data_IF_976945756432
#
_entry.id   IF_976945756432
#
_cell.length_a   1.000
_cell.length_b   1.000
_cell.length_c   1.000
_cell.angle_alpha   90.00
_cell.angle_beta   90.00
_cell.angle_gamma   90.00
#
_symmetry.space_group_name_H-M   'P 1'
#
loop_
_entity.id
_entity.type
_entity.pdbx_description
1 polymer ?
#
# COMPACT_ATOMS: atom_id res chain seq x y z
N UNK A 1 -34.51 -78.85 -2.49
CA UNK A 1 -33.31 -78.08 -1.70
C UNK A 1 -33.11 -76.55 -2.44
N UNK A 2 -33.51 -75.58 -1.97
CA UNK A 2 -33.31 -74.15 -3.23
C UNK A 2 -32.16 -73.35 -1.95
N UNK A 3 -30.81 -73.05 -2.93
CA UNK A 3 -30.04 -72.41 -2.49
C UNK A 3 -29.90 -71.55 -2.55
N UNK A 4 -30.37 -70.25 -1.72
CA UNK A 4 -30.12 -68.42 -1.90
C UNK A 4 -29.39 -68.31 -1.48
N UNK A 5 -28.62 -67.45 -2.89
CA UNK A 5 -26.97 -66.39 -3.28
C UNK A 5 -27.63 -65.49 -2.62
N UNK A 6 -27.15 -64.59 -1.90
CA UNK A 6 -27.01 -63.47 -1.22
C UNK A 6 -25.50 -62.49 -2.05
N UNK A 7 -26.05 -61.52 -2.94
CA UNK A 7 -25.30 -60.88 -3.71
C UNK A 7 -24.43 -59.81 -2.48
N UNK A 8 -23.06 -60.25 -2.62
CA UNK A 8 -22.07 -59.26 -1.68
C UNK A 8 -22.12 -57.82 -2.06
N UNK A 9 -22.81 -56.75 -1.31
CA UNK A 9 -22.19 -55.35 -2.40
C UNK A 9 -21.11 -54.67 -1.81
N UNK A 10 -20.34 -54.53 -2.49
CA UNK A 10 -19.13 -54.09 -2.04
C UNK A 10 -19.14 -52.39 -2.49
N UNK A 11 -19.58 -51.99 -0.97
CA UNK A 11 -19.36 -50.44 -1.16
C UNK A 11 -18.17 -49.84 -1.25
N UNK A 12 -17.72 -49.08 -2.11
CA UNK A 12 -16.38 -48.56 -3.10
C UNK A 12 -16.93 -47.20 -2.06
N UNK A 13 -16.48 -47.09 -1.00
CA UNK A 13 -16.04 -45.54 -0.55
C UNK A 13 -14.65 -44.72 -1.69
N UNK A 14 -15.24 -44.16 -1.90
CA UNK A 14 -14.33 -42.54 -2.56
C UNK A 14 -14.42 -42.00 -1.64
N UNK A 15 -12.97 -41.85 -0.49
CA UNK A 15 -12.43 -40.95 -0.13
C UNK A 15 -11.64 -39.70 -1.32
N UNK A 16 -12.60 -38.71 -1.71
CA UNK A 16 -12.40 -37.54 -2.16
C UNK A 16 -10.76 -36.99 -1.18
N UNK A 17 -9.94 -36.80 -1.44
CA UNK A 17 -8.63 -36.49 -0.63
C UNK A 17 -9.00 -35.20 -1.33
N UNK A 18 -9.76 -34.04 -0.62
CA UNK A 18 -9.63 -32.86 -0.32
C UNK A 18 -8.48 -32.32 -0.44
N UNK A 19 -7.77 -31.68 -1.58
CA UNK A 19 -6.20 -30.93 -2.18
C UNK A 19 -6.62 -29.71 -0.78
N UNK A 20 -6.37 -29.61 0.30
CA UNK A 20 -6.51 -28.54 1.18
C UNK A 20 -5.37 -27.65 0.56
N UNK A 21 -5.48 -26.85 0.12
CA UNK A 21 -4.33 -25.53 -0.19
C UNK A 21 -3.67 -25.22 0.82
N UNK A 22 -2.69 -26.09 0.90
CA UNK A 22 -1.35 -25.31 2.34
C UNK A 22 -1.18 -23.96 2.11
N UNK A 23 -1.57 -23.64 3.51
CA UNK A 23 -1.24 -22.21 3.63
C UNK A 23 -0.51 -21.16 3.28
N UNK A 24 -0.33 -20.21 3.21
CA UNK A 24 0.92 -19.32 2.26
C UNK A 24 2.07 -19.46 3.86
N UNK A 25 3.31 -19.57 3.67
CA UNK A 25 4.24 -20.09 4.33
C UNK A 25 5.37 -18.89 4.08
N UNK A 26 5.62 -18.07 4.35
CA UNK A 26 6.80 -17.27 4.13
C UNK A 26 7.93 -17.14 4.65
N UNK A 27 7.87 -17.59 5.89
CA UNK A 27 8.76 -17.98 7.52
C UNK A 27 9.84 -19.32 6.42
N UNK A 28 9.32 -20.67 5.88
CA UNK A 28 9.66 -21.35 5.74
C UNK A 28 10.17 -21.02 4.61
N UNK A 29 9.70 -20.67 3.22
CA UNK A 29 10.36 -20.09 2.23
C UNK A 29 11.53 -19.25 2.01
N UNK A 30 11.54 -18.29 2.91
CA UNK A 30 12.65 -17.09 3.33
C UNK A 30 13.78 -18.15 4.06
N UNK A 31 13.35 -19.21 4.80
CA UNK A 31 14.48 -20.06 5.85
C UNK A 31 15.13 -21.23 4.75
N UNK A 32 14.53 -21.46 3.69
CA UNK A 32 15.14 -22.28 2.77
C UNK A 32 15.52 -21.82 1.89
N UNK A 33 15.11 -20.42 1.56
CA UNK A 33 16.04 -19.74 0.26
C UNK A 33 17.34 -18.38 0.50
N UNK A 34 17.13 -18.48 1.97
CA UNK A 34 17.88 -17.30 2.53
C UNK A 34 17.16 -15.87 1.84
N UNK A 35 15.88 -15.66 1.11
CA UNK A 35 16.02 -14.93 0.63
C UNK A 35 14.55 -14.05 0.93
N UNK A 36 14.15 -12.68 0.64
CA UNK A 36 12.70 -12.15 1.22
C UNK A 36 12.60 -11.63 0.14
N UNK A 37 11.67 -11.00 -0.73
CA UNK A 37 11.28 -10.57 -1.80
C UNK A 37 10.22 -9.21 -1.44
N UNK A 38 10.65 -8.18 -1.60
CA UNK A 38 9.89 -7.09 -1.33
C UNK A 38 9.78 -6.18 -2.18
N UNK A 39 8.25 -5.80 -2.12
CA UNK A 39 7.47 -5.25 -3.34
C UNK A 39 7.83 -3.62 -3.14
N UNK A 40 8.72 -2.96 -4.05
CA UNK A 40 8.43 -1.33 -3.68
C UNK A 40 7.58 -0.42 -5.04
N UNK A 41 7.35 0.92 -4.59
CA UNK A 41 7.12 1.84 -5.63
C UNK A 41 8.14 2.46 -6.29
N UNK A 42 7.86 2.60 -7.40
CA UNK A 42 9.01 3.43 -8.14
C UNK A 42 9.26 5.52 -7.92
N UNK A 43 7.93 6.03 -7.69
CA UNK A 43 7.16 7.27 -7.86
C UNK A 43 6.28 7.54 -6.38
N UNK A 44 6.15 6.61 -5.28
CA UNK A 44 5.30 7.24 -4.52
C UNK A 44 6.33 8.00 -3.22
N UNK A 45 6.64 8.95 -3.38
CA UNK A 45 7.41 10.02 -2.61
C UNK A 45 6.64 10.49 -1.57
N UNK A 46 7.04 10.70 -0.21
CA UNK A 46 8.22 10.09 0.86
C UNK A 46 7.83 8.69 1.18
N UNK A 47 6.95 8.14 0.65
CA UNK A 47 6.92 6.50 1.12
C UNK A 47 7.91 5.43 0.44
N UNK A 48 8.19 5.69 -0.72
CA UNK A 48 8.99 4.35 -1.51
C UNK A 48 8.61 4.87 -2.99
N UNK A 49 10.19 5.11 -3.33
CA UNK A 49 10.51 5.60 -4.61
C UNK A 49 12.05 5.08 -5.03
N UNK A 50 12.27 5.56 -6.27
CA UNK A 50 14.05 5.09 -6.53
C UNK A 50 14.78 6.35 -5.98
N UNK A 51 16.01 6.19 -5.34
CA UNK A 51 16.62 7.36 -4.72
C UNK A 51 17.35 7.79 -6.64
N UNK A 52 18.55 8.77 -6.39
CA UNK A 52 19.33 9.21 -7.02
C UNK A 52 20.69 8.05 -7.67
N UNK A 53 20.52 6.86 -6.39
CA UNK A 53 21.47 5.94 -7.04
C UNK A 53 20.62 4.63 -7.48
N UNK A 54 19.59 4.69 -7.73
CA UNK A 54 18.78 4.13 -8.41
C UNK A 54 18.44 2.79 -7.50
N UNK A 55 18.17 2.81 -6.08
CA UNK A 55 17.76 1.96 -4.96
C UNK A 55 16.60 2.37 -4.55
N UNK A 56 15.96 1.17 -3.88
CA UNK A 56 14.68 1.92 -3.20
C UNK A 56 14.80 2.44 -1.99
N UNK A 57 13.78 3.70 -1.93
CA UNK A 57 14.31 4.74 -0.42
C UNK A 57 12.65 4.93 -0.47
N UNK A 58 12.74 5.62 1.30
CA UNK A 58 11.24 5.88 1.50
C UNK A 58 10.96 5.07 2.69
N UNK A 59 10.22 6.35 3.39
CA UNK A 59 9.49 6.08 4.62
C UNK A 59 9.39 4.43 5.00
N UNK A 60 8.36 4.05 3.52
CA UNK A 60 7.63 2.86 3.96
C UNK A 60 9.02 1.88 3.53
N UNK A 61 9.96 2.27 2.75
CA UNK A 61 10.90 1.18 2.49
C UNK A 61 12.04 1.00 3.84
N UNK A 62 12.38 1.90 4.39
CA UNK A 62 12.97 2.10 5.46
C UNK A 62 12.19 1.18 7.10
N UNK A 63 10.86 1.25 7.04
CA UNK A 63 9.99 0.45 7.71
C UNK A 63 10.12 -1.71 7.63
N UNK A 64 10.31 -1.42 6.31
CA UNK A 64 10.30 -2.93 5.43
C UNK A 64 11.81 -3.46 5.68
N UNK A 65 12.74 -2.60 5.85
CA UNK A 65 14.00 -2.54 6.03
C UNK A 65 14.79 -3.46 7.67
N UNK A 66 13.44 -2.74 8.30
CA UNK A 66 13.39 -3.23 9.98
C UNK A 66 12.61 -4.22 9.83
N UNK A 67 11.82 -4.76 9.24
CA UNK A 67 10.96 -6.22 9.27
C UNK A 67 11.90 -7.50 8.74
N UNK A 68 12.63 -7.22 7.35
CA UNK A 68 13.88 -7.69 7.29
C UNK A 68 14.75 -8.01 7.88
N UNK A 69 14.79 -7.87 8.78
CA UNK A 69 16.16 -7.73 10.03
C UNK A 69 15.45 -8.21 10.92
N UNK A 70 13.93 -8.23 11.13
CA UNK A 70 13.22 -8.93 12.18
C UNK A 70 13.03 -10.14 11.94
N UNK A 71 12.85 -10.69 10.59
CA UNK A 71 12.53 -11.97 9.84
C UNK A 71 14.00 -12.79 9.73
N UNK A 72 14.93 -12.12 9.74
CA UNK A 72 16.74 -12.68 9.96
C UNK A 72 16.54 -13.51 11.21
N UNK A 73 16.32 -12.53 11.96
CA UNK A 73 16.78 -12.66 13.78
C UNK A 73 15.70 -13.68 13.83
N UNK A 74 14.33 -13.78 13.67
CA UNK A 74 13.38 -14.72 14.14
C UNK A 74 13.82 -16.28 13.49
N UNK A 75 13.95 -16.31 12.19
CA UNK A 75 14.50 -17.41 11.81
C UNK A 75 15.97 -17.93 12.22
N UNK A 76 16.53 -16.86 12.25
CA UNK A 76 17.98 -17.35 12.99
C UNK A 76 19.28 -17.71 12.23
N UNK A 77 19.21 -16.35 11.11
CA UNK A 77 19.53 -16.69 9.81
C UNK A 77 21.02 -15.81 9.85
N UNK A 78 22.04 -16.48 9.59
CA UNK A 78 23.29 -15.84 9.40
C UNK A 78 23.15 -13.96 8.15
N UNK A 79 22.35 -14.30 7.67
CA UNK A 79 22.28 -13.32 6.11
C UNK A 79 20.88 -13.85 5.84
N UNK A 80 20.08 -12.00 5.51
CA UNK A 80 18.79 -12.30 4.21
C UNK A 80 19.26 -11.26 3.58
N UNK A 81 18.99 -12.25 2.35
CA UNK A 81 19.13 -11.33 0.74
C UNK A 81 17.60 -10.66 0.62
N UNK A 82 17.98 -9.85 0.58
CA UNK A 82 16.36 -9.09 0.06
C UNK A 82 16.64 -8.21 -1.31
N UNK A 83 15.74 -9.19 -1.61
CA UNK A 83 14.93 -9.28 -3.31
C UNK A 83 14.25 -7.69 -3.66
N UNK A 84 14.50 -6.82 -3.91
CA UNK A 84 13.60 -5.65 -4.23
C UNK A 84 12.90 -5.67 -5.72
N UNK A 85 11.43 -5.91 -5.84
CA UNK A 85 10.74 -6.28 -6.94
C UNK A 85 9.90 -4.65 -7.02
N UNK A 86 10.01 -3.91 -8.37
CA UNK A 86 9.05 -2.67 -8.21
C UNK A 86 7.70 -3.49 -8.28
N UNK A 87 6.91 -2.86 -8.27
CA UNK A 87 5.47 -3.03 -8.05
C UNK A 87 4.56 -1.50 -8.86
N UNK A 88 3.51 -2.13 -9.74
CA UNK A 88 2.73 -0.82 -9.40
C UNK A 88 1.17 -0.91 -8.99
N UNK A 89 0.99 0.53 -9.55
CA UNK A 89 -0.89 0.11 -8.28
C UNK A 89 -1.47 -0.89 -8.67
N UNK A 90 -1.52 -1.79 -10.24
CA UNK A 90 -2.43 -2.31 -10.96
C UNK A 90 -1.90 -3.33 -10.92
N UNK A 91 -0.82 -4.09 -10.29
CA UNK A 91 -0.19 -4.98 -10.05
C UNK A 91 0.13 -5.59 -8.71
N UNK A 92 0.25 -4.96 -7.95
CA UNK A 92 1.21 -4.38 -6.38
C UNK A 92 0.05 -5.63 -5.56
N UNK A 93 -1.12 -5.81 -5.47
CA UNK A 93 -2.10 -6.56 -4.97
C UNK A 93 -1.91 -8.08 -5.65
N UNK A 94 -1.73 -8.36 -6.80
CA UNK A 94 -1.44 -9.83 -7.55
C UNK A 94 -0.46 -10.19 -6.96
N UNK A 95 0.68 -9.42 -6.96
CA UNK A 95 2.26 -9.45 -7.14
C UNK A 95 2.51 -10.05 -5.68
N UNK A 96 1.63 -9.64 -4.64
CA UNK A 96 1.45 -10.36 -3.00
C UNK A 96 0.61 -11.66 -3.25
N UNK A 97 -0.72 -11.44 -3.73
CA UNK A 97 -1.72 -12.91 -3.80
C UNK A 97 -0.98 -14.46 -4.45
N UNK A 98 -0.28 -13.73 -4.95
CA UNK A 98 0.62 -14.60 -6.12
C UNK A 98 1.99 -15.34 -5.38
N UNK A 99 2.70 -14.35 -4.85
CA UNK A 99 4.03 -14.39 -3.62
C UNK A 99 5.41 -14.57 -5.01
N UNK A 100 4.35 -13.70 -5.63
CA UNK A 100 5.59 -12.64 -6.48
C UNK A 100 7.01 -11.66 -5.86
N UNK A 101 6.20 -11.34 -4.30
CA UNK A 101 6.64 -10.30 -3.66
C UNK A 101 5.80 -11.06 -1.93
N UNK A 102 6.55 -11.17 -1.09
CA UNK A 102 6.38 -11.49 0.33
C UNK A 102 5.53 -10.55 0.86
N UNK A 103 5.94 -9.43 0.53
CA UNK A 103 5.50 -8.04 1.08
C UNK A 103 5.37 -7.03 0.18
N UNK A 104 4.82 -5.94 0.55
CA UNK A 104 4.21 -5.13 -0.63
C UNK A 104 4.75 -3.59 0.55
N UNK A 105 5.45 -3.00 0.29
CA UNK A 105 6.00 -1.75 0.83
C UNK A 105 5.51 -0.65 0.19
N UNK A 106 4.77 -0.01 0.43
CA UNK A 106 4.14 1.46 -0.66
C UNK A 106 3.67 1.97 -0.16
N UNK A 107 2.47 2.91 -0.43
CA UNK A 107 1.69 3.57 0.09
C UNK A 107 -0.39 3.08 0.23
N UNK A 108 0.29 1.91 0.52
CA UNK A 108 -1.37 1.00 0.02
C UNK A 108 -2.33 0.91 1.14
N UNK A 109 -3.14 1.80 1.13
CA UNK A 109 -4.28 1.60 1.73
C UNK A 109 -4.84 0.56 2.50
N UNK A 110 -5.21 0.02 3.45
CA UNK A 110 -6.13 -1.01 3.61
C UNK A 110 -7.88 -0.96 3.46
N UNK A 111 -8.27 -1.53 2.95
CA UNK A 111 -9.44 -1.99 2.36
C UNK A 111 -10.32 -2.97 2.28
N UNK A 112 -11.22 -3.30 3.43
CA UNK A 112 -12.42 -4.67 2.97
C UNK A 112 -12.27 -5.45 2.19
N UNK A 113 -12.13 -4.59 0.85
CA UNK A 113 -12.05 -5.46 -0.36
C UNK A 113 -10.82 -5.82 -0.70
N UNK A 114 -9.77 -5.28 -0.52
CA UNK A 114 -8.41 -5.93 -0.71
C UNK A 114 -8.31 -6.55 0.32
N UNK A 115 -8.62 -6.61 1.26
CA UNK A 115 -8.79 -8.05 2.73
C UNK A 115 -9.51 -9.01 1.97
N UNK A 116 -9.55 -9.38 0.69
CA UNK A 116 -10.53 -10.44 0.04
C UNK A 116 -9.32 -11.08 -0.37
N UNK A 117 -8.09 -10.88 -1.24
CA UNK A 117 -7.48 -10.78 -1.44
C UNK A 117 -6.42 -11.09 -1.12
N UNK A 118 -5.35 -10.58 -0.04
CA UNK A 118 -4.28 -10.15 0.79
C UNK A 118 -4.53 -9.49 2.01
N UNK A 119 -4.02 -10.17 3.46
CA UNK A 119 -3.90 -9.34 4.57
C UNK A 119 -3.03 -8.07 4.52
N UNK A 120 -3.25 -7.36 5.35
CA UNK A 120 -2.26 -6.13 5.94
C UNK A 120 -1.89 -6.54 7.48
N UNK A 121 -0.79 -5.77 7.52
CA UNK A 121 0.11 -5.70 8.53
C UNK A 121 -0.76 -4.58 9.54
N UNK A 122 -0.18 -4.75 10.85
CA UNK A 122 -0.63 -2.84 11.57
C UNK A 122 -0.62 -1.96 10.93
N UNK A 123 -1.04 -0.59 10.81
CA UNK A 123 -1.25 0.12 10.13
C UNK A 123 0.13 1.07 10.26
N UNK A 124 0.74 1.49 9.65
CA UNK A 124 2.13 2.12 8.94
C UNK A 124 1.84 3.77 8.84
N UNK A 125 0.82 4.45 8.06
CA UNK A 125 0.42 5.50 7.82
C UNK A 125 -0.75 5.62 7.88
N UNK A 126 -1.62 7.33 8.32
CA UNK A 126 -3.22 7.73 7.94
C UNK A 126 -2.20 9.00 7.18
N UNK A 127 -3.45 9.14 6.36
CA UNK A 127 -3.46 9.81 5.02
C UNK A 127 -4.52 10.56 4.41
N UNK A 128 -5.44 11.13 4.15
CA UNK A 128 -6.58 11.59 2.56
C UNK A 128 -6.10 11.43 1.81
N UNK A 129 -7.35 11.06 0.27
CA UNK A 129 -7.22 11.70 -0.54
C UNK A 129 -7.67 13.28 -0.75
N UNK A 130 -7.06 14.34 -1.84
CA UNK A 130 -6.88 15.19 -2.19
C UNK A 130 -6.93 15.70 -3.62
N UNK A 131 -7.06 16.91 -4.06
CA UNK A 131 -6.79 17.41 -5.11
C UNK A 131 -5.09 18.00 -5.01
N UNK A 132 -5.01 18.18 -6.10
CA UNK A 132 -3.55 19.38 -6.20
C UNK A 132 -3.35 19.41 -7.65
N UNK A 133 -3.95 21.53 -7.79
CA UNK A 133 -3.98 22.10 -8.35
C UNK A 133 -2.63 23.58 -8.71
N UNK A 134 -2.61 24.14 -9.72
CA UNK A 134 -1.90 25.09 -9.69
C UNK A 134 -2.75 26.30 -8.53
N UNK A 135 -1.18 26.99 -7.84
CA UNK A 135 -2.24 28.03 -7.42
C UNK A 135 -2.82 29.13 -8.19
N UNK A 136 -2.79 29.23 -9.53
CA UNK A 136 -3.56 30.18 -10.35
C UNK A 136 -4.95 29.72 -10.73
N UNK A 137 -5.15 28.08 -10.12
CA UNK A 137 -6.26 27.80 -10.64
C UNK A 137 -7.95 28.19 -9.43
N UNK A 138 -8.89 28.09 -9.98
CA UNK A 138 -9.80 28.65 -8.96
C UNK A 138 -10.39 27.20 -8.44
N UNK A 139 -10.21 26.08 -8.79
CA UNK A 139 -10.40 24.98 -8.16
C UNK A 139 -9.89 24.95 -6.57
N UNK A 140 -10.64 24.52 -5.65
CA UNK A 140 -10.54 24.72 -4.33
C UNK A 140 -11.08 23.07 -3.47
N UNK A 141 -12.26 22.58 -4.53
CA UNK A 141 -12.67 21.52 -4.16
C UNK A 141 -13.11 20.49 -5.34
N UNK A 142 -13.55 19.62 -5.11
CA UNK A 142 -14.56 18.74 -6.17
C UNK A 142 -15.90 19.38 -7.08
N UNK A 143 -16.56 20.40 -6.41
CA UNK A 143 -17.75 20.73 -7.03
C UNK A 143 -16.92 22.35 -7.71
N UNK A 144 -15.66 22.75 -7.68
CA UNK A 144 -15.60 23.20 -8.79
C UNK A 144 -14.72 22.81 -10.11
N UNK A 145 -14.92 21.53 -10.07
CA UNK A 145 -14.07 20.23 -11.05
C UNK A 145 -15.14 20.47 -12.22
N UNK A 146 -16.50 20.80 -12.38
CA UNK A 146 -17.47 21.46 -13.47
C UNK A 146 -16.62 21.34 -15.16
N UNK A 147 -16.68 20.95 -16.02
CA UNK A 147 -15.63 21.49 -17.15
C UNK A 147 -14.80 20.70 -17.03
N UNK A 148 -13.85 20.52 -15.93
CA UNK A 148 -12.47 20.49 -16.26
C UNK A 148 -12.13 18.98 -15.65
N UNK A 149 -10.69 18.79 -16.37
CA UNK A 149 -9.83 17.55 -16.28
C UNK A 149 -8.78 17.53 -14.94
N UNK A 150 -9.29 16.05 -14.81
CA UNK A 150 -8.91 15.73 -13.53
C UNK A 150 -8.06 14.63 -13.54
N UNK A 151 -6.81 14.30 -13.49
CA UNK A 151 -5.71 13.23 -13.58
C UNK A 151 -5.51 12.25 -12.44
N UNK A 152 -5.92 10.99 -12.93
CA UNK A 152 -5.99 10.16 -11.32
C UNK A 152 -5.13 9.01 -11.86
N UNK A 153 -4.73 7.94 -10.78
CA UNK A 153 -4.68 6.58 -11.13
C UNK A 153 -5.81 5.67 -11.03
N UNK A 154 -5.71 4.61 -12.06
CA UNK A 154 -6.91 3.93 -11.77
C UNK A 154 -6.55 2.63 -10.80
N UNK A 155 -7.16 1.90 -10.43
CA UNK A 155 -7.59 0.99 -9.52
C UNK A 155 -6.95 1.63 -7.76
N UNK A 156 -7.35 2.84 -7.39
CA UNK A 156 -6.84 3.07 -6.36
C UNK A 156 -8.06 3.75 -5.49
N UNK A 157 -7.55 4.22 -4.60
CA UNK A 157 -9.07 4.05 -3.65
C UNK A 157 -9.36 6.01 -3.94
N UNK A 158 -8.46 6.45 -4.00
CA UNK A 158 -8.58 8.12 -4.82
C UNK A 158 -9.57 8.02 -6.06
N UNK A 159 -9.31 7.16 -6.57
CA UNK A 159 -10.17 7.31 -7.98
C UNK A 159 -11.87 6.57 -7.57
N UNK A 160 -11.76 6.11 -6.98
CA UNK A 160 -12.90 5.71 -6.33
C UNK A 160 -13.84 6.62 -5.31
N UNK A 161 -12.89 7.41 -4.67
CA UNK A 161 -13.45 8.53 -3.61
C UNK A 161 -13.50 9.54 -5.00
N UNK A 162 -12.85 9.92 -5.58
CA UNK A 162 -12.88 11.17 -6.54
C UNK A 162 -14.48 11.21 -7.37
N UNK A 163 -14.94 9.53 -7.56
CA UNK A 163 -16.04 9.29 -8.76
C UNK A 163 -17.15 9.38 -7.63
N UNK A 164 -17.20 8.99 -6.62
CA UNK A 164 -18.15 9.29 -6.01
C UNK A 164 -18.48 10.56 -5.17
N UNK A 165 -17.41 11.81 -5.14
CA UNK A 165 -17.22 12.77 -5.01
C UNK A 165 -18.12 14.05 -6.28
N UNK A 166 -17.33 13.40 -7.28
CA UNK A 166 -18.16 14.05 -8.60
C UNK A 166 -20.03 13.77 -9.01
N UNK A 167 -20.33 12.34 -8.43
CA UNK A 167 -21.77 11.71 -8.09
C UNK A 167 -21.97 12.57 -7.00
N UNK A 168 -21.90 12.68 -6.10
CA UNK A 168 -22.58 13.47 -5.19
C UNK A 168 -23.13 14.81 -5.10
N UNK A 169 -21.93 15.71 -6.04
CA UNK A 169 -21.60 17.12 -6.13
C UNK A 169 -22.76 17.33 -7.58
N UNK A 170 -23.16 15.94 -8.34
CA UNK A 170 -23.62 16.42 -9.79
C UNK A 170 -22.67 16.95 -10.49
N UNK A 171 -21.18 16.97 -10.26
CA UNK A 171 -20.19 17.43 -11.15
C UNK A 171 -19.61 16.58 -12.53
N UNK A 172 -19.83 17.15 -13.38
CA UNK A 172 -19.45 16.36 -15.02
C UNK A 172 -17.71 17.06 -14.90
N UNK A 173 -17.20 16.20 -14.69
CA UNK A 173 -15.25 16.54 -15.09
C UNK A 173 -15.16 15.42 -15.50
N UNK A 174 -13.81 16.05 -16.66
CA UNK A 174 -12.95 14.40 -18.04
C UNK A 174 -12.15 14.22 -16.97
N UNK A 175 -12.43 12.39 -16.59
CA UNK A 175 -11.24 12.15 -15.95
C UNK A 175 -9.88 11.39 -16.65
N UNK A 176 -9.08 11.82 -16.59
CA UNK A 176 -7.81 11.34 -16.81
C UNK A 176 -6.79 10.21 -16.35
N UNK A 177 -6.95 9.31 -17.06
CA UNK A 177 -5.98 8.17 -16.47
C UNK A 177 -4.64 7.95 -16.99
N UNK A 178 -3.95 8.11 -15.46
CA UNK A 178 -2.64 8.14 -15.47
C UNK A 178 -2.12 6.95 -15.38
N UNK A 179 -0.65 6.03 -15.12
CA UNK A 179 0.24 5.07 -14.73
C UNK A 179 0.86 5.16 -13.25
N UNK A 180 1.34 6.48 -13.27
CA UNK A 180 2.17 6.71 -12.22
C UNK A 180 2.65 8.20 -11.66
N UNK A 181 2.61 8.23 -10.77
CA UNK A 181 1.87 9.75 -9.97
C UNK A 181 3.15 10.78 -10.70
N UNK A 182 3.88 10.25 -11.22
CA UNK A 182 4.86 11.59 -11.58
C UNK A 182 4.39 12.30 -13.35
N UNK A 183 3.72 11.51 -13.60
CA UNK A 183 2.80 11.84 -15.32
C UNK A 183 1.31 12.36 -14.61
N UNK A 184 0.95 11.96 -13.34
CA UNK A 184 -0.09 13.38 -12.88
C UNK A 184 0.41 14.73 -12.96
N UNK A 185 1.57 15.14 -12.15
CA UNK A 185 1.93 16.25 -12.35
C UNK A 185 2.82 16.71 -13.59
N UNK A 186 3.38 16.15 -14.37
CA UNK A 186 3.15 16.76 -15.40
C UNK A 186 2.28 17.16 -16.95
N UNK A 187 1.38 16.26 -16.35
CA UNK A 187 0.01 17.55 -17.35
C UNK A 187 -0.31 18.65 -16.36
N UNK A 188 -0.17 18.57 -14.97
CA UNK A 188 -0.29 19.86 -14.44
C UNK A 188 0.04 20.75 -14.56
N UNK A 189 1.82 20.60 -15.24
CA UNK A 189 2.90 20.74 -14.97
C UNK A 189 2.47 21.70 -16.96
N UNK A 190 2.13 21.28 -17.74
CA UNK A 190 1.57 21.32 -19.11
C UNK A 190 0.40 21.37 -19.20
N UNK A 191 -0.35 22.28 -18.61
CA UNK A 191 -1.73 22.18 -18.40
C UNK A 191 -2.78 21.26 -19.62
N UNK A 192 -2.55 20.48 -19.34
CA UNK A 192 -3.17 18.90 -20.17
C UNK A 192 -3.96 18.73 -19.28
N UNK A 193 -3.95 18.77 -17.81
CA UNK A 193 -4.74 18.36 -16.95
C UNK A 193 -5.06 19.95 -15.80
N UNK A 194 -6.49 20.60 -15.02
CA UNK A 194 -6.72 20.87 -14.34
C UNK A 194 -6.21 20.79 -12.74
N UNK A 195 -6.66 19.27 -12.54
CA UNK A 195 -5.98 18.98 -11.12
C UNK A 195 -5.30 17.66 -11.28
N UNK A 196 -4.76 17.00 -10.37
CA UNK A 196 -4.63 16.19 -10.09
C UNK A 196 -5.26 15.47 -8.98
N UNK A 197 -5.34 14.00 -8.45
CA UNK A 197 -6.21 13.88 -7.41
C UNK A 197 -5.02 12.56 -7.06
N UNK A 198 -5.34 12.33 -5.86
CA UNK A 198 -4.03 11.44 -5.08
C UNK A 198 -3.87 11.66 -3.42
N UNK A 199 -3.45 10.65 -2.55
CA UNK A 199 -3.30 11.25 -1.52
C UNK A 199 -2.61 11.87 -1.08
N UNK A 200 -3.03 13.06 0.20
CA UNK A 200 -2.43 14.10 0.57
C UNK A 200 -0.61 14.14 0.13
N UNK A 201 -0.55 13.11 1.13
CA UNK A 201 0.87 13.44 1.25
C UNK A 201 1.93 12.98 0.67
N UNK A 202 1.57 12.08 -0.28
CA UNK A 202 1.83 11.74 -2.09
C UNK A 202 1.89 13.41 -3.10
N UNK A 203 1.09 14.01 -3.02
CA UNK A 203 0.81 15.05 -3.24
C UNK A 203 1.78 16.09 -3.25
N UNK A 204 1.99 16.61 -1.81
CA UNK A 204 3.01 17.36 -1.42
C UNK A 204 4.32 16.69 -1.90
N UNK A 205 4.77 15.46 -1.96
CA UNK A 205 5.95 15.01 -2.14
C UNK A 205 6.34 14.81 -3.64
N UNK A 206 5.41 15.06 -4.34
CA UNK A 206 5.35 15.47 -5.73
C UNK A 206 5.79 16.94 -6.27
N UNK A 207 4.49 17.51 -5.39
CA UNK A 207 4.60 19.24 -5.29
C UNK A 207 6.37 19.58 -5.09
N UNK A 208 6.88 18.74 -4.40
CA UNK A 208 8.62 19.11 -3.88
C UNK A 208 9.36 19.10 -4.89
N UNK A 209 8.57 18.02 -5.87
CA UNK A 209 9.64 17.45 -6.87
C UNK A 209 9.27 18.21 -8.43
N UNK A 210 8.72 19.06 -8.12
CA UNK A 210 8.10 20.23 -9.22
C UNK A 210 9.42 21.29 -9.67
N UNK A 211 9.08 21.66 -10.76
CA UNK A 211 10.57 23.21 -10.81
C UNK A 211 10.00 23.68 -10.01
N UNK A 212 8.70 24.34 -9.63
CA UNK A 212 8.38 25.29 -8.95
C UNK A 212 7.32 25.15 -8.04
N UNK A 213 7.20 24.66 -6.92
CA UNK A 213 6.60 23.86 -5.78
C UNK A 213 5.40 25.51 -5.46
N UNK A 214 6.02 26.55 -5.73
CA UNK A 214 4.84 27.77 -5.51
C UNK A 214 3.93 27.97 -6.40
N UNK A 215 4.24 27.30 -7.57
CA UNK A 215 3.28 27.03 -8.47
C UNK A 215 1.50 25.92 -8.16
N UNK A 216 2.30 25.45 -6.89
CA UNK A 216 0.91 24.04 -6.87
C UNK A 216 0.67 24.55 -5.62
N UNK A 217 -0.81 23.91 -5.16
CA UNK A 217 -0.96 24.23 -3.98
C UNK A 217 -2.41 23.15 -3.92
N UNK A 218 -2.52 22.19 -2.56
CA UNK A 218 -3.35 21.09 -2.50
C UNK A 218 -4.88 21.82 -2.41
N UNK A 219 -5.75 20.94 -2.84
CA UNK A 219 -7.33 21.52 -2.72
C UNK A 219 -7.43 21.61 -1.17
N UNK A 220 -9.17 21.96 -0.73
CA UNK A 220 -9.07 22.19 0.72
C UNK A 220 -10.03 21.26 1.34
N UNK A 221 -10.44 20.37 0.78
CA UNK A 221 -11.32 19.21 1.47
C UNK A 221 -10.11 18.11 0.95
N UNK A 222 -10.88 16.95 1.80
CA UNK A 222 -10.39 15.30 1.83
C UNK A 222 -11.65 14.96 1.14
N UNK A 223 -11.01 14.02 0.28
CA UNK A 223 -11.89 12.81 -0.75
C UNK A 223 -12.12 11.59 -0.11
N UNK A 224 -11.23 10.92 0.73
CA UNK A 224 -10.96 10.02 1.22
C UNK A 224 -10.11 9.75 2.81
N UNK A 225 -10.45 8.32 3.55
CA UNK A 225 -9.56 8.43 4.71
C UNK A 225 -8.61 7.00 4.06
N UNK A 226 -7.54 7.09 4.59
CA UNK A 226 -6.69 6.17 3.31
C UNK A 226 -5.37 5.61 4.58
N UNK A 227 -6.07 4.52 5.47
CA UNK A 227 -5.55 4.03 6.10
C UNK A 227 -4.56 3.15 5.47
N UNK A 228 -2.74 3.61 5.85
CA UNK A 228 -1.90 2.57 5.28
C UNK A 228 -1.56 1.65 5.92
N UNK A 229 -1.02 0.20 5.08
CA UNK A 229 -0.59 -1.05 5.70
C UNK A 229 0.46 -2.19 4.67
N UNK A 230 1.16 -2.63 5.11
CA UNK A 230 1.71 -3.60 4.42
C UNK A 230 0.86 -4.93 4.00
N UNK A 231 0.87 -4.83 2.51
CA UNK A 231 0.28 -6.10 1.89
C UNK A 231 1.28 -7.33 2.15
N UNK A 232 0.74 -8.29 2.75
CA UNK A 232 1.19 -9.80 2.72
C UNK A 232 0.24 -10.79 2.40
N UNK A 233 0.78 -12.22 2.13
CA UNK A 233 -0.08 -13.60 1.64
C UNK A 233 -1.51 -13.29 2.45
N UNK A 234 -2.54 -13.27 2.07
CA UNK A 234 -3.60 -13.59 2.78
C UNK A 234 -3.69 -15.25 3.51
N UNK A 235 -3.89 -15.38 4.60
CA UNK A 235 -3.61 -16.58 5.39
C UNK A 235 -2.15 -16.16 6.01
N UNK A 236 -0.72 -16.20 5.63
CA UNK A 236 0.15 -15.92 6.32
C UNK A 236 -0.04 -15.25 7.77
N UNK A 237 -0.52 -15.68 8.56
CA UNK A 237 -0.45 -15.09 9.87
C UNK A 237 0.88 -15.05 10.91
N UNK A 238 1.68 -16.06 10.24
CA UNK A 238 3.00 -16.32 10.99
C UNK A 238 3.95 -15.37 10.87
N UNK A 239 4.06 -15.31 9.42
CA UNK A 239 4.98 -13.73 8.82
C UNK A 239 4.70 -12.53 9.16
N UNK A 240 2.95 -12.14 9.15
CA UNK A 240 2.43 -10.86 9.17
C UNK A 240 2.43 -10.28 10.58
N UNK A 241 2.59 -11.94 11.49
CA UNK A 241 2.85 -11.80 13.31
C UNK A 241 4.11 -10.99 13.37
N UNK A 242 5.12 -11.77 13.20
CA UNK A 242 6.82 -11.29 13.33
C UNK A 242 6.52 -9.18 12.48
N UNK A 243 6.17 -9.45 11.32
CA UNK A 243 5.80 -8.01 10.60
C UNK A 243 5.53 -7.07 11.40
N UNK A 244 4.55 -7.25 12.70
CA UNK A 244 3.23 -6.73 13.23
C UNK A 244 4.33 -5.99 14.15
N UNK A 245 5.31 -7.14 15.37
CA UNK A 245 5.87 -7.49 16.07
C UNK A 245 7.09 -6.16 15.91
N UNK A 246 7.80 -6.32 14.62
CA UNK A 246 8.85 -5.31 14.62
C UNK A 246 8.32 -3.88 14.23
N UNK A 247 7.13 -3.63 13.77
CA UNK A 247 6.21 -2.36 13.70
C UNK A 247 6.06 -1.74 15.02
N UNK A 248 5.53 -2.76 15.83
CA UNK A 248 4.77 -2.74 17.04
C UNK A 248 6.16 -2.05 18.23
N UNK A 249 7.02 -2.77 17.83
CA UNK A 249 8.56 -2.45 18.37
C UNK A 249 8.98 -1.06 18.20
N UNK A 250 9.31 -0.79 16.68
CA UNK A 250 9.44 1.09 16.83
C UNK A 250 8.37 1.54 16.86
N UNK A 251 6.96 1.66 16.86
CA UNK A 251 6.17 2.60 18.05
C UNK A 251 6.40 2.41 19.63
N UNK A 252 6.86 1.72 20.04
CA UNK A 252 7.01 1.38 21.18
C UNK A 252 8.06 2.10 21.77
N UNK A 253 8.96 1.62 21.39
CA UNK A 253 10.78 2.72 21.41
C UNK A 253 10.58 3.74 21.02
N UNK A 254 9.69 4.55 20.50
CA UNK A 254 9.81 6.34 20.10
C UNK A 254 10.82 5.92 18.64
N UNK A 255 11.36 4.98 18.07
CA UNK A 255 12.46 4.97 16.61
C UNK A 255 11.60 5.60 15.68
N UNK A 256 9.76 5.31 16.06
CA UNK A 256 9.30 6.32 14.75
C UNK A 256 9.16 7.08 14.43
N UNK A 257 9.39 8.44 15.52
CA UNK A 257 10.15 9.70 15.40
C UNK A 257 10.87 10.09 14.68
N UNK A 258 11.90 9.19 14.48
CA UNK A 258 13.20 9.54 14.29
C UNK A 258 13.04 9.04 12.23
N UNK A 259 12.52 8.44 12.63
CA UNK A 259 11.85 7.56 10.92
C UNK A 259 11.17 8.64 10.10
N UNK A 260 9.86 8.80 11.32
CA UNK A 260 9.30 10.54 10.38
C UNK A 260 9.73 11.72 10.28
N UNK A 261 10.97 11.56 11.48
CA UNK A 261 11.24 13.22 11.01
C UNK A 261 12.33 13.12 9.94
N UNK A 262 13.11 11.77 9.53
CA UNK A 262 13.84 11.83 8.38
C UNK A 262 12.84 11.99 7.12
N UNK A 263 12.07 11.57 6.58
CA UNK A 263 11.15 11.22 5.03
C UNK A 263 9.88 12.80 5.88
N UNK A 264 9.67 12.86 6.36
CA UNK A 264 7.91 14.13 6.41
C UNK A 264 8.69 15.86 7.83
N UNK A 265 9.86 15.63 8.30
CA UNK A 265 10.04 16.61 8.81
C UNK A 265 9.70 18.09 8.28
N UNK A 266 9.97 18.16 6.89
CA UNK A 266 9.71 19.18 6.38
C UNK A 266 8.31 19.91 6.33
N UNK A 267 7.06 18.76 6.75
CA UNK A 267 6.04 18.35 6.71
C UNK A 267 5.72 19.13 7.96
N UNK A 268 6.38 19.19 8.96
CA UNK A 268 5.90 19.70 10.48
C UNK A 268 5.85 18.59 11.27
N UNK A 269 5.33 18.18 12.63
CA UNK A 269 5.46 17.50 13.45
C UNK A 269 4.12 16.47 12.78
N UNK A 270 4.40 15.24 13.28
CA UNK A 270 3.20 14.57 12.77
C UNK A 270 1.66 14.94 13.59
N UNK A 271 0.64 14.36 12.43
CA UNK A 271 -0.98 14.76 13.13
C UNK A 271 -1.37 14.09 14.43
N UNK A 272 -2.42 14.59 15.46
CA UNK A 272 -2.46 13.69 16.43
C UNK A 272 -3.43 12.55 16.14
N UNK A 273 -3.72 12.53 14.67
CA UNK A 273 -4.32 11.16 14.33
C UNK A 273 -3.54 10.15 13.76
N UNK A 274 -2.52 10.49 13.12
CA UNK A 274 -0.89 9.74 13.11
C UNK A 274 -0.56 9.31 14.20
N UNK A 275 -0.28 10.09 15.03
CA UNK A 275 -0.07 9.82 16.87
C UNK A 275 -0.42 9.19 17.76
N UNK A 276 -1.90 9.06 17.48
CA UNK A 276 -2.60 8.27 17.94
C UNK A 276 -2.70 6.87 17.46
N UNK A 277 -2.58 6.76 15.77
CA UNK A 277 -2.31 5.62 15.17
C UNK A 277 -0.83 4.69 15.78
N UNK A 278 0.11 5.74 15.82
CA UNK A 278 1.55 4.99 16.18
C UNK A 278 0.87 4.27 17.64
N UNK A 279 0.55 4.88 19.00
CA UNK A 279 0.29 4.79 19.92
C UNK A 279 -0.86 3.50 19.89
N UNK A 280 -1.27 3.16 19.56
CA UNK A 280 -2.64 2.29 18.91
C UNK A 280 -2.01 0.98 18.46
N UNK A 281 -1.09 1.49 17.97
CA UNK A 281 -0.43 -0.28 16.96
C UNK A 281 1.04 -0.29 17.61
N UNK A 282 0.95 -0.01 18.55
CA UNK A 282 1.95 -0.18 19.31
C UNK A 282 1.92 -1.24 20.66
N UNK A 283 1.12 -2.21 20.03
CA UNK A 283 1.01 -3.28 20.51
C UNK A 283 2.18 -3.98 21.94
N UNK A 284 1.79 -3.96 23.05
CA UNK A 284 2.78 -5.01 24.02
C UNK A 284 2.94 -6.69 23.37
N UNK A 285 4.07 -6.83 24.36
CA UNK A 285 4.16 -8.31 23.97
C UNK A 285 3.30 -9.07 24.55
#
# INVERSE_FOLDING_TARGET
MRRSLIPLLVAVVFVSAACATQAPDTLRKVKESGSLAIGYRESSVPFSFVDLEKKPSGYSVELCKRIAAGVQQQLGLPSLNVKWVPVTPEDRITSVANGTVDIECGSTTNTLSRQERVDFTNMTFVDGGSLLVTTASAIRRVADLGGKKVAVIPGTTTEKALAAALKKNGVNAEVVNVKEHIEGLRLLDTGLADAYASDRVLLIGLAIQSSDIRRLRLGDEYLSYEPYGFMVRRNDAAFRLVANRVLAGIYRSGEIEQIYETWFGVLGLPSSLLQAMYLLNGLPE
#
